data_IF_689363732989
#
_entry.id   IF_689363732989
#
_cell.length_a   1.000
_cell.length_b   1.000
_cell.length_c   1.000
_cell.angle_alpha   90.00
_cell.angle_beta   90.00
_cell.angle_gamma   90.00
#
_symmetry.space_group_name_H-M   'P 1'
#
loop_
_entity.id
_entity.type
_entity.pdbx_description
1 polymer ?
#
# COMPACT_ATOMS: atom_id res chain seq x y z
N UNK A 1 -28.01 -4.20 16.31
CA UNK A 1 -26.82 -3.59 17.46
C UNK A 1 -26.90 -1.78 17.57
N UNK A 2 -26.65 -1.61 18.81
CA UNK A 2 -26.34 0.05 18.74
C UNK A 2 -25.46 0.43 17.77
N UNK A 3 -24.58 0.04 16.95
CA UNK A 3 -23.83 0.49 16.69
C UNK A 3 -22.30 -1.16 16.11
N UNK A 4 -21.71 -1.10 14.67
CA UNK A 4 -21.20 -1.85 14.68
C UNK A 4 -19.49 -1.24 13.57
N UNK A 5 -18.27 -1.72 13.49
CA UNK A 5 -17.40 -1.52 13.22
C UNK A 5 -16.71 -2.50 12.03
N UNK A 6 -17.25 -2.18 10.86
CA UNK A 6 -16.68 -3.03 9.86
C UNK A 6 -15.40 -2.82 9.75
N UNK A 7 -14.41 -4.00 10.06
CA UNK A 7 -12.66 -4.48 10.15
C UNK A 7 -12.67 -5.93 9.17
N UNK A 8 -13.72 -6.16 8.28
CA UNK A 8 -13.37 -6.95 7.45
C UNK A 8 -13.11 -7.42 6.22
N UNK A 9 -12.03 -6.36 6.43
CA UNK A 9 -10.70 -6.17 5.21
C UNK A 9 -11.26 -5.83 3.91
N UNK A 10 -10.57 -5.69 2.89
CA UNK A 10 -11.04 -5.22 1.33
C UNK A 10 -12.03 -5.43 0.52
N UNK A 11 -12.66 -6.33 0.56
CA UNK A 11 -13.95 -7.00 0.43
C UNK A 11 -15.33 -6.82 1.27
N UNK A 12 -15.12 -5.61 2.30
CA UNK A 12 -16.18 -5.64 3.30
C UNK A 12 -17.78 -5.16 3.10
N UNK A 13 -18.11 -6.53 3.57
CA UNK A 13 -19.74 -6.08 3.93
C UNK A 13 -20.36 -4.95 4.08
N UNK A 14 -20.05 -4.51 5.51
CA UNK A 14 -20.10 -3.06 6.10
C UNK A 14 -20.20 -2.02 5.08
N UNK A 15 -18.65 -1.78 4.52
CA UNK A 15 -18.83 -0.58 3.12
C UNK A 15 -19.39 -0.82 1.86
N UNK A 16 -19.70 -1.96 1.62
CA UNK A 16 -20.64 -2.42 0.42
C UNK A 16 -22.12 -2.07 1.02
N UNK A 17 -22.54 -2.24 2.36
CA UNK A 17 -23.91 -1.87 2.94
C UNK A 17 -23.91 -0.08 3.15
N UNK A 18 -22.96 0.21 3.61
CA UNK A 18 -23.00 1.68 3.49
C UNK A 18 -23.10 2.35 2.01
N UNK A 19 -22.72 1.48 1.03
CA UNK A 19 -22.91 2.63 -0.63
C UNK A 19 -21.80 2.27 -1.16
N UNK A 20 -21.04 2.34 -0.63
CA UNK A 20 -19.47 2.69 -0.85
C UNK A 20 -19.36 1.85 -2.46
N UNK A 21 -18.53 2.33 -3.57
CA UNK A 21 -17.98 1.34 -4.69
C UNK A 21 -17.21 0.42 -4.27
N UNK A 22 -17.23 -0.40 -4.92
CA UNK A 22 -16.24 -1.55 -5.21
C UNK A 22 -14.68 -1.01 -4.60
N UNK A 23 -13.87 -0.93 -4.22
CA UNK A 23 -12.46 -0.05 -3.62
C UNK A 23 -11.49 -1.13 -4.80
N UNK A 24 -10.31 -0.30 -5.74
CA UNK A 24 -9.77 -0.97 -6.55
C UNK A 24 -8.34 -1.69 -5.24
N UNK A 25 -8.10 -2.87 -6.00
CA UNK A 25 -7.38 -3.69 -5.22
C UNK A 25 -5.98 -4.31 -5.92
N UNK A 26 -5.06 -4.26 -5.21
CA UNK A 26 -3.90 -5.21 -5.50
C UNK A 26 -4.01 -6.62 -4.51
N UNK A 27 -3.56 -7.49 -5.77
CA UNK A 27 -3.39 -9.06 -5.39
C UNK A 27 -2.78 -9.67 -5.07
N UNK A 28 -2.20 -10.27 -3.93
CA UNK A 28 -0.63 -10.42 -3.82
C UNK A 28 -0.45 -12.16 -3.29
N UNK A 29 0.32 -12.56 -4.24
CA UNK A 29 1.11 -14.29 -3.73
C UNK A 29 2.27 -13.76 -3.04
N UNK A 30 2.06 -14.93 -2.11
CA UNK A 30 3.64 -14.92 -1.36
C UNK A 30 4.08 -16.51 -1.22
N UNK A 31 5.45 -16.52 -1.15
CA UNK A 31 5.60 -17.91 -0.55
C UNK A 31 6.63 -17.98 0.83
N UNK A 32 6.79 -18.69 1.49
CA UNK A 32 7.58 -18.34 2.56
C UNK A 32 8.54 -19.51 1.92
N UNK A 33 9.88 -19.16 1.86
CA UNK A 33 11.29 -20.36 1.03
C UNK A 33 12.28 -20.30 2.27
N UNK A 34 12.65 -21.21 2.12
CA UNK A 34 13.60 -21.78 3.02
C UNK A 34 14.74 -22.16 2.12
N UNK A 35 16.29 -22.19 2.70
CA UNK A 35 17.55 -22.51 1.82
C UNK A 35 17.82 -21.17 0.74
N UNK A 36 17.62 -20.53 0.92
CA UNK A 36 17.82 -19.14 0.52
C UNK A 36 18.60 -18.27 0.46
N UNK A 37 20.17 -17.50 -0.14
CA UNK A 37 20.92 -16.90 -0.16
C UNK A 37 20.41 -15.44 -0.10
N UNK A 38 20.27 -14.55 1.51
CA UNK A 38 19.58 -13.38 1.26
C UNK A 38 20.61 -13.07 2.75
N UNK A 39 19.90 -11.44 2.48
CA UNK A 39 20.58 -10.49 3.44
C UNK A 39 19.87 -10.46 4.12
N UNK A 40 19.87 -11.14 5.86
CA UNK A 40 18.59 -11.15 6.76
C UNK A 40 18.70 -9.96 7.59
N UNK A 41 19.33 -8.79 6.71
CA UNK A 41 19.19 -7.18 7.31
C UNK A 41 17.94 -6.73 6.35
N UNK A 42 18.06 -6.65 4.97
CA UNK A 42 17.40 -6.23 4.05
C UNK A 42 16.29 -6.72 3.46
N UNK A 43 15.36 -5.94 3.81
CA UNK A 43 14.07 -6.12 2.99
C UNK A 43 14.08 -5.80 1.56
N UNK A 44 13.90 -6.13 0.48
CA UNK A 44 14.03 -6.20 -1.26
C UNK A 44 12.76 -6.65 -1.51
N UNK A 45 12.60 -4.55 -2.22
CA UNK A 45 11.62 -4.49 -3.52
C UNK A 45 12.01 -4.50 -4.79
N UNK A 46 10.85 -5.37 -5.56
CA UNK A 46 11.90 -5.17 -7.07
C UNK A 46 10.42 -3.94 -7.91
N UNK A 47 10.79 -3.12 -8.29
CA UNK A 47 9.49 -3.22 -9.40
C UNK A 47 9.44 -3.28 -11.11
N UNK A 48 8.96 -3.46 -11.63
CA UNK A 48 9.30 -4.48 -13.20
C UNK A 48 7.82 -4.04 -13.58
N UNK A 49 7.90 -3.85 -14.87
CA UNK A 49 6.96 -3.67 -15.27
C UNK A 49 6.40 -5.59 -16.17
N UNK A 50 7.39 -6.24 -16.17
CA UNK A 50 7.52 -8.13 -16.58
C UNK A 50 7.33 -8.75 -15.54
N UNK A 51 7.78 -8.28 -13.87
CA UNK A 51 7.74 -9.08 -12.96
C UNK A 51 6.85 -8.84 -11.95
N UNK A 52 6.09 -7.29 -11.92
CA UNK A 52 5.16 -7.21 -11.36
C UNK A 52 4.21 -5.96 -11.86
N UNK A 53 3.25 -6.32 -12.79
CA UNK A 53 2.86 -5.14 -13.39
C UNK A 53 2.02 -4.37 -12.65
N UNK A 54 1.76 -3.11 -12.14
CA UNK A 54 1.51 -2.16 -12.02
C UNK A 54 1.51 -2.20 -9.96
N UNK A 55 2.56 -3.26 -9.99
CA UNK A 55 2.68 -3.46 -8.04
C UNK A 55 4.19 -3.32 -8.04
N UNK A 56 4.92 -4.75 -7.09
CA UNK A 56 6.28 -4.80 -6.99
C UNK A 56 5.83 -6.19 -6.75
N UNK A 57 7.53 -6.55 -6.69
CA UNK A 57 7.73 -7.85 -5.65
C UNK A 57 9.04 -7.98 -4.99
N UNK A 58 8.78 -8.30 -3.80
CA UNK A 58 9.99 -8.45 -3.08
C UNK A 58 10.57 -10.02 -2.23
N UNK A 59 11.09 -9.54 -1.42
CA UNK A 59 12.41 -10.62 -0.74
C UNK A 59 11.96 -9.70 0.60
N UNK A 60 11.60 -10.69 1.55
CA UNK A 60 11.35 -10.07 3.14
C UNK A 60 12.16 -10.90 3.68
N UNK A 61 13.53 -10.60 4.40
CA UNK A 61 14.27 -12.42 5.57
C UNK A 61 12.84 -12.48 6.91
N UNK A 62 12.60 -13.69 6.82
CA UNK A 62 12.29 -14.14 7.96
C UNK A 62 13.50 -14.73 9.48
N UNK A 63 14.46 -15.25 8.36
CA UNK A 63 15.79 -15.13 9.14
C UNK A 63 17.02 -15.71 8.41
N UNK A 64 17.93 -16.25 8.63
CA UNK A 64 19.27 -16.25 7.57
C UNK A 64 19.16 -16.66 6.77
N UNK A 65 18.34 -17.81 6.61
CA UNK A 65 18.40 -18.84 5.23
C UNK A 65 17.22 -19.01 4.86
N UNK A 66 15.89 -18.11 5.09
CA UNK A 66 14.11 -18.04 5.15
C UNK A 66 13.75 -16.78 4.96
N UNK A 67 12.99 -16.76 3.51
CA UNK A 67 12.34 -15.03 3.61
C UNK A 67 10.90 -15.46 2.62
N UNK A 68 10.16 -14.44 3.43
CA UNK A 68 8.90 -14.67 2.94
C UNK A 68 9.06 -13.35 1.05
N UNK A 69 8.78 -14.15 -0.25
CA UNK A 69 8.77 -13.85 -1.29
C UNK A 69 7.39 -13.84 -1.94
N UNK A 70 7.56 -12.89 -2.60
CA UNK A 70 5.95 -12.57 -2.86
C UNK A 70 6.40 -11.23 -4.03
N UNK A 71 4.96 -11.45 -4.52
CA UNK A 71 4.02 -10.21 -5.84
C UNK A 71 2.43 -9.52 -5.68
N UNK A 72 3.12 -8.47 -5.66
CA UNK A 72 1.54 -7.48 -5.31
C UNK A 72 1.62 -7.25 -6.67
N UNK A 73 0.09 -7.36 -7.33
CA UNK A 73 0.06 -6.57 -8.84
C UNK A 73 -1.54 -6.25 -8.35
N UNK A 74 -1.82 -5.15 -9.24
CA UNK A 74 -3.41 -4.74 -9.13
C UNK A 74 -4.20 -5.54 -10.62
N UNK A 75 -5.34 -5.59 -9.79
CA UNK A 75 -6.05 -6.76 -10.73
C UNK A 75 -6.28 -5.74 -12.15
N UNK A 76 -6.41 -4.50 -12.31
CA UNK A 76 -6.32 -3.83 -13.38
C UNK A 76 -5.39 -4.24 -14.52
N UNK A 77 -4.32 -4.38 -13.84
CA UNK A 77 -2.97 -4.53 -14.60
C UNK A 77 -2.61 -6.63 -14.55
N UNK A 78 -3.45 -7.43 -14.29
CA UNK A 78 -3.13 -8.60 -14.74
C UNK A 78 -3.29 -9.28 -16.23
N UNK A 79 -3.83 -8.28 -16.78
CA UNK A 79 -4.06 -8.56 -18.33
C UNK A 79 -4.23 -9.90 -19.03
N UNK A 80 -5.25 -10.81 -18.28
CA UNK A 80 -5.13 -12.52 -18.28
C UNK A 80 -4.05 -13.18 -17.76
N UNK A 81 -3.24 -12.91 -16.82
CA UNK A 81 -2.11 -13.28 -16.55
C UNK A 81 -2.16 -14.05 -14.85
N UNK A 82 -1.74 -15.05 -14.36
CA UNK A 82 -1.95 -15.61 -13.64
C UNK A 82 -0.60 -15.55 -12.58
N UNK A 83 -1.59 -15.17 -10.93
CA UNK A 83 -0.34 -14.44 -10.32
C UNK A 83 0.61 -15.65 -9.79
N UNK A 84 0.36 -16.74 -9.80
CA UNK A 84 1.49 -17.83 -9.41
C UNK A 84 3.13 -17.91 -10.64
N UNK A 85 1.84 -17.81 -12.19
CA UNK A 85 3.13 -17.30 -12.98
C UNK A 85 3.88 -16.59 -13.37
N UNK A 86 3.56 -15.14 -12.60
CA UNK A 86 4.16 -13.75 -12.03
C UNK A 86 5.19 -14.42 -11.61
N UNK A 87 5.16 -14.95 -10.22
CA UNK A 87 5.49 -14.82 -8.97
C UNK A 87 6.73 -16.55 -10.04
N UNK A 88 6.72 -17.17 -9.91
CA UNK A 88 7.63 -17.99 -10.77
C UNK A 88 8.17 -17.56 -11.51
N UNK A 89 8.38 -16.68 -12.60
CA UNK A 89 9.18 -16.01 -13.19
C UNK A 89 9.79 -15.41 -12.42
N UNK A 90 9.16 -14.46 -11.88
CA UNK A 90 10.37 -13.31 -10.67
C UNK A 90 11.56 -14.11 -9.97
N UNK A 91 11.06 -15.30 -9.43
CA UNK A 91 11.66 -16.06 -8.73
C UNK A 91 12.91 -16.86 -9.78
N UNK A 92 12.31 -17.32 -11.15
CA UNK A 92 13.15 -17.75 -11.80
C UNK A 92 14.41 -17.16 -12.80
N UNK A 93 13.53 -15.88 -13.22
CA UNK A 93 14.44 -15.61 -14.33
C UNK A 93 14.97 -13.67 -13.95
N UNK A 94 14.57 -13.39 -12.85
CA UNK A 94 15.09 -12.28 -12.39
C UNK A 94 16.33 -12.03 -11.94
N UNK A 95 17.45 -11.53 -12.44
CA UNK A 95 18.63 -11.81 -12.49
C UNK A 95 19.38 -11.37 -11.00
N UNK A 96 18.92 -10.79 -10.11
CA UNK A 96 19.50 -10.98 -8.94
C UNK A 96 18.29 -11.67 -8.10
N UNK A 97 17.30 -11.80 -8.18
CA UNK A 97 16.57 -12.65 -7.12
C UNK A 97 16.54 -14.11 -7.57
N UNK A 98 17.12 -14.53 -9.06
CA UNK A 98 17.23 -16.23 -9.12
C UNK A 98 18.44 -16.25 -8.37
N UNK A 99 19.72 -15.26 -8.50
CA UNK A 99 21.02 -15.87 -7.72
C UNK A 99 20.43 -15.93 -5.94
N UNK A 100 19.82 -15.34 -5.56
CA UNK A 100 19.31 -15.37 -4.00
C UNK A 100 18.64 -16.82 -3.76
N UNK A 101 17.58 -16.83 -4.67
CA UNK A 101 17.05 -18.23 -4.67
C UNK A 101 17.09 -19.49 -5.04
N UNK A 102 17.89 -19.35 -5.33
CA UNK A 102 18.52 -20.43 -5.97
C UNK A 102 18.44 -21.80 -5.35
N UNK A 103 17.86 -22.99 -5.43
CA UNK A 103 18.36 -23.60 -5.11
C UNK A 103 17.08 -24.10 -3.26
N UNK A 104 16.51 -22.66 -3.30
CA UNK A 104 15.63 -22.58 -2.06
C UNK A 104 13.64 -23.46 -2.65
N UNK A 105 13.42 -23.65 -1.44
CA UNK A 105 12.10 -24.47 -1.57
C UNK A 105 10.93 -23.86 -0.90
N UNK A 106 9.49 -23.35 -1.58
CA UNK A 106 8.54 -23.13 -0.89
C UNK A 106 8.12 -24.11 0.31
N UNK A 107 8.05 -23.56 1.50
CA UNK A 107 7.28 -24.26 2.12
C UNK A 107 5.62 -23.84 2.60
N UNK A 108 5.45 -22.85 2.34
CA UNK A 108 4.30 -22.16 2.55
C UNK A 108 4.10 -21.09 1.64
N UNK A 109 2.02 -20.94 1.05
CA UNK A 109 1.50 -20.41 0.20
C UNK A 109 0.70 -19.54 0.79
N UNK A 110 0.89 -18.16 1.16
CA UNK A 110 -0.20 -17.30 1.20
C UNK A 110 -0.57 -16.72 -0.08
N UNK A 111 -2.05 -16.09 0.29
CA UNK A 111 -2.81 -15.14 -0.78
C UNK A 111 -3.24 -14.17 0.20
N UNK A 112 -3.87 -12.75 -0.61
CA UNK A 112 -4.34 -11.64 -0.11
C UNK A 112 -4.81 -10.78 -0.91
N UNK A 113 -5.35 -9.78 -0.44
CA UNK A 113 -5.94 -8.23 -1.59
C UNK A 113 -5.90 -7.40 -0.14
N UNK A 114 -5.24 -6.50 -1.07
CA UNK A 114 -5.08 -5.11 -0.32
C UNK A 114 -5.93 -3.63 -0.97
N UNK A 115 -6.85 -2.99 -0.44
CA UNK A 115 -7.31 -1.82 -1.06
C UNK A 115 -5.97 -1.62 -1.70
N UNK A 116 -6.46 -0.77 -3.22
CA UNK A 116 -5.00 0.32 -3.67
C UNK A 116 -5.89 1.56 -4.04
N UNK A 117 -7.00 1.84 -3.83
CA UNK A 117 -7.42 3.11 -4.19
C UNK A 117 -7.57 4.20 -3.11
N UNK A 118 -7.31 4.12 -2.36
CA UNK A 118 -7.35 4.93 -0.76
C UNK A 118 -8.69 4.72 -0.28
N UNK A 119 -9.02 5.78 0.90
CA UNK A 119 -10.33 5.54 2.13
C UNK A 119 -11.29 5.56 0.57
N UNK A 120 -12.50 5.09 0.88
CA UNK A 120 -14.10 4.93 0.79
C UNK A 120 -14.61 6.32 0.69
N UNK A 121 -15.79 6.88 0.14
CA UNK A 121 -16.16 8.31 0.20
C UNK A 121 -16.81 8.20 1.25
N UNK A 122 -17.19 7.31 2.51
CA UNK A 122 -17.95 6.46 3.67
C UNK A 122 -16.99 5.81 4.40
N UNK A 123 -16.85 6.34 5.35
CA UNK A 123 -15.63 5.66 6.62
C UNK A 123 -17.03 5.31 7.84
N UNK A 124 -18.00 6.18 7.49
CA UNK A 124 -18.79 6.56 8.92
C UNK A 124 -20.40 6.88 8.20
N UNK A 125 -21.48 5.85 8.45
CA UNK A 125 -22.65 5.98 8.10
C UNK A 125 -23.56 5.65 8.97
N UNK A 126 -24.67 6.69 9.65
CA UNK A 126 -25.65 5.61 10.72
C UNK A 126 -24.98 5.88 11.60
N UNK A 127 -24.93 4.30 12.31
CA UNK A 127 -24.33 3.20 13.64
C UNK A 127 -23.68 2.64 12.46
N UNK A 128 -23.11 2.78 11.60
CA UNK A 128 -21.67 1.65 10.82
C UNK A 128 -20.39 2.35 11.05
N UNK A 129 -19.51 2.14 11.29
CA UNK A 129 -18.24 2.73 11.29
C UNK A 129 -16.84 1.95 10.29
N UNK A 130 -15.90 2.13 9.83
CA UNK A 130 -15.25 1.00 9.20
C UNK A 130 -13.70 1.87 9.72
N UNK A 131 -12.42 0.58 9.58
CA UNK A 131 -10.97 0.94 10.06
C UNK A 131 -11.14 -0.27 9.60
N UNK A 132 -9.28 -0.23 9.60
CA UNK A 132 -8.28 -1.04 8.66
C UNK A 132 -8.72 -1.14 7.19
N UNK A 133 -8.57 -2.20 6.42
CA UNK A 133 -9.10 -2.63 4.56
C UNK A 133 -10.24 -2.15 4.64
N UNK A 134 -11.04 -2.42 5.61
CA UNK A 134 -12.11 -1.92 5.19
C UNK A 134 -12.72 -0.44 4.48
N UNK A 135 -11.80 0.41 5.56
CA UNK A 135 -11.90 2.08 5.24
C UNK A 135 -10.76 2.20 4.60
N UNK A 136 -10.19 1.06 3.56
CA UNK A 136 -8.76 2.12 2.87
C UNK A 136 -7.76 2.38 3.71
N UNK A 137 -7.78 1.94 4.63
CA UNK A 137 -6.33 2.63 5.52
C UNK A 137 -4.98 1.84 5.43
N UNK A 138 -4.68 2.15 4.28
CA UNK A 138 -3.50 1.18 3.47
C UNK A 138 -2.60 2.33 2.57
N UNK A 139 -1.53 2.45 2.63
CA UNK A 139 -0.47 3.81 2.20
C UNK A 139 -0.56 2.88 0.64
N UNK A 140 -1.08 3.48 -0.70
CA UNK A 140 -1.26 2.91 -1.74
C UNK A 140 0.49 3.01 -2.54
N UNK A 141 1.10 3.82 -1.99
CA UNK A 141 2.60 3.80 -2.05
C UNK A 141 3.64 2.53 -1.82
N UNK A 142 2.93 1.73 -0.74
CA UNK A 142 3.70 0.40 -0.47
C UNK A 142 2.60 -0.56 0.27
N UNK A 143 1.56 -0.82 -0.11
CA UNK A 143 0.90 -1.48 0.35
C UNK A 143 0.78 -1.72 1.88
N UNK A 144 1.42 -0.89 2.48
CA UNK A 144 1.82 -0.89 3.90
C UNK A 144 0.17 -0.51 4.79
N UNK A 145 -0.39 -1.58 5.43
CA UNK A 145 -1.81 -0.98 5.92
C UNK A 145 -1.50 -1.65 7.31
N UNK A 146 -0.49 -1.87 7.98
CA UNK A 146 -0.68 -2.61 9.51
C UNK A 146 -0.72 -1.76 10.74
N UNK A 147 0.16 -0.85 10.70
CA UNK A 147 0.39 0.07 11.30
C UNK A 147 -1.04 1.27 11.33
N UNK A 148 -1.52 1.40 10.16
CA UNK A 148 -2.85 2.47 10.08
C UNK A 148 -3.92 1.49 10.42
N UNK A 149 -4.05 0.84 10.54
CA UNK A 149 -5.62 -0.01 10.76
C UNK A 149 -5.41 -0.63 12.16
N UNK A 150 -3.76 -0.82 13.24
CA UNK A 150 -4.20 -0.24 14.60
C UNK A 150 -4.35 0.98 14.90
N UNK A 151 -3.75 1.80 14.37
CA UNK A 151 -4.41 3.23 14.58
C UNK A 151 -5.73 3.82 14.86
N UNK A 152 -6.10 3.60 13.41
CA UNK A 152 -7.57 3.42 12.82
C UNK A 152 -8.68 3.07 13.93
N UNK A 153 -8.32 1.41 14.13
CA UNK A 153 -8.92 0.28 15.39
C UNK A 153 -8.92 0.68 16.24
N UNK A 154 -7.95 1.30 17.36
CA UNK A 154 -7.87 2.14 18.13
C UNK A 154 -9.27 3.27 18.24
N UNK A 155 -9.21 4.42 17.37
CA UNK A 155 -9.88 5.51 16.98
C UNK A 155 -11.24 4.64 17.10
N UNK A 156 -11.37 3.98 16.37
CA UNK A 156 -12.89 3.41 15.88
C UNK A 156 -13.19 2.83 17.13
N UNK A 157 -12.65 2.39 18.17
CA UNK A 157 -13.16 1.72 18.68
C UNK A 157 -13.43 2.88 20.31
N UNK A 158 -12.31 3.99 20.57
CA UNK A 158 -12.46 4.90 21.70
C UNK A 158 -14.15 5.82 21.27
N UNK A 159 -14.40 6.01 19.25
CA UNK A 159 -15.32 6.98 19.17
C UNK A 159 -17.03 5.99 20.01
N UNK A 160 -16.58 4.70 19.29
CA UNK A 160 -17.84 3.62 20.07
C UNK A 160 -17.77 3.90 21.15
N UNK A 161 -17.10 3.82 22.11
CA UNK A 161 -17.00 4.06 23.21
C UNK A 161 -17.78 5.16 23.68
N UNK A 162 -17.07 6.06 23.63
CA UNK A 162 -17.83 7.60 23.78
C UNK A 162 -19.37 7.52 23.35
N UNK A 163 -19.46 7.28 22.02
CA UNK A 163 -20.57 7.25 21.32
C UNK A 163 -21.68 6.36 22.44
N UNK A 164 -21.71 5.37 22.95
CA UNK A 164 -22.11 4.32 23.51
C UNK A 164 -22.42 5.39 25.24
N UNK A 165 -21.65 5.85 25.85
CA UNK A 165 -21.64 6.40 26.68
C UNK A 165 -22.48 7.91 26.82
N UNK A 166 -23.02 7.97 25.24
CA UNK A 166 -23.63 9.84 25.31
C UNK A 166 -23.03 10.87 25.12
N UNK A 167 -20.64 10.57 25.22
CA UNK A 167 -20.23 11.85 25.31
C UNK A 167 -19.54 12.16 24.16
N UNK A 168 -19.69 11.27 23.38
CA UNK A 168 -19.44 11.95 21.51
C UNK A 168 -20.28 11.34 20.67
N UNK A 169 -20.24 12.11 19.24
CA UNK A 169 -21.16 11.80 18.36
C UNK A 169 -20.39 11.22 16.91
N UNK A 170 -20.71 10.27 16.69
CA UNK A 170 -19.92 9.39 15.38
C UNK A 170 -19.97 9.82 14.38
N UNK A 171 -20.29 10.89 14.34
CA UNK A 171 -20.22 12.18 12.88
C UNK A 171 -18.97 12.59 13.24
N UNK A 172 -17.79 12.18 14.27
CA UNK A 172 -16.94 13.29 14.71
C UNK A 172 -15.50 12.34 14.31
N UNK A 173 -16.24 10.45 13.98
CA UNK A 173 -14.85 9.43 13.63
C UNK A 173 -13.98 9.96 12.27
N UNK A 174 -14.89 10.57 11.20
CA UNK A 174 -13.60 10.66 10.11
C UNK A 174 -13.27 12.04 10.54
N UNK A 175 -13.61 12.73 10.94
CA UNK A 175 -12.33 14.18 11.28
C UNK A 175 -11.07 13.64 12.09
N UNK A 176 -11.58 12.87 12.99
CA UNK A 176 -10.30 12.12 13.85
C UNK A 176 -9.49 10.98 13.24
N UNK A 177 -9.91 10.17 12.09
CA UNK A 177 -9.23 9.65 11.29
C UNK A 177 -8.17 10.61 10.50
N UNK A 178 -9.02 12.09 9.81
CA UNK A 178 -8.73 12.71 8.78
C UNK A 178 -6.85 13.11 9.63
N UNK A 179 -6.95 13.64 10.43
CA UNK A 179 -6.20 14.57 11.52
C UNK A 179 -5.03 13.46 12.17
N UNK A 180 -5.26 12.17 12.33
CA UNK A 180 -4.47 10.98 12.23
C UNK A 180 -3.39 10.77 11.19
N UNK A 181 -4.04 10.25 9.87
CA UNK A 181 -2.98 10.13 9.16
C UNK A 181 -3.84 10.29 7.28
N UNK A 182 -5.30 10.85 7.61
CA UNK A 182 -6.48 11.23 6.12
C UNK A 182 -5.02 11.93 5.40
N UNK A 183 -4.02 13.05 5.47
CA UNK A 183 -3.37 13.33 4.36
C UNK A 183 -2.44 12.64 4.09
N UNK A 184 -2.10 11.55 4.57
CA UNK A 184 -0.44 11.02 4.68
C UNK A 184 -1.39 10.05 2.99
N UNK A 185 -2.76 9.29 3.85
CA UNK A 185 -3.25 8.29 2.57
C UNK A 185 -3.74 9.13 0.82
N UNK A 186 -4.35 10.16 1.36
CA UNK A 186 -4.49 10.96 0.22
C UNK A 186 -3.21 11.40 -0.75
N UNK A 187 -2.25 11.53 -0.28
CA UNK A 187 -0.98 11.95 -0.80
C UNK A 187 -0.48 10.55 -1.81
N UNK A 188 -0.25 9.21 -0.78
CA UNK A 188 0.31 7.95 -0.77
C UNK A 188 -0.53 7.48 -2.35
N UNK A 189 -2.01 7.98 -2.57
CA UNK A 189 -2.82 8.05 -3.59
C UNK A 189 -2.06 8.40 -4.57
N UNK A 190 -2.19 10.01 -4.59
CA UNK A 190 -1.47 10.90 -5.77
C UNK A 190 0.05 10.79 -6.04
N UNK A 191 1.25 10.34 -5.17
CA UNK A 191 2.20 9.86 -5.37
C UNK A 191 2.13 8.36 -6.19
N UNK A 192 1.20 7.54 -6.28
CA UNK A 192 1.09 6.37 -7.01
C UNK A 192 0.72 6.17 -7.94
N UNK A 193 -0.45 7.10 -8.21
CA UNK A 193 -1.01 7.67 -9.45
C UNK A 193 0.42 8.19 -10.85
N UNK A 194 1.12 9.04 -10.14
CA UNK A 194 2.49 9.40 -11.20
C UNK A 194 3.46 8.43 -11.14
N UNK A 195 3.60 7.75 -10.38
CA UNK A 195 4.76 6.22 -10.31
C UNK A 195 3.79 5.05 -11.58
N UNK A 196 2.57 5.60 -11.57
CA UNK A 196 1.92 4.26 -12.44
C UNK A 196 2.06 4.73 -14.27
N UNK A 197 2.89 5.86 -14.43
CA UNK A 197 2.96 6.77 -15.71
C UNK A 197 4.68 5.77 -16.05
N UNK A 198 4.99 5.75 -14.70
CA UNK A 198 6.71 5.26 -14.81
C UNK A 198 6.89 3.75 -15.61
N UNK A 199 5.47 3.14 -14.44
CA UNK A 199 5.36 1.51 -14.67
C UNK A 199 4.76 0.75 -15.94
N UNK A 200 4.98 1.41 -17.29
CA UNK A 200 4.47 1.51 -18.20
C UNK A 200 6.07 0.32 -18.81
N UNK A 201 6.48 0.94 -18.11
CA UNK A 201 8.13 1.14 -18.83
C UNK A 201 9.19 0.71 -17.84
N UNK A 202 10.19 -0.58 -17.85
CA UNK A 202 11.09 -0.67 -16.78
C UNK A 202 12.51 0.39 -17.30
N UNK A 203 12.59 1.29 -18.40
CA UNK A 203 13.11 2.04 -18.21
C UNK A 203 12.84 3.20 -17.83
N UNK A 204 11.75 4.08 -17.87
CA UNK A 204 11.27 4.79 -17.21
C UNK A 204 11.03 4.29 -15.55
N UNK A 205 10.65 3.52 -14.96
CA UNK A 205 10.83 3.46 -13.69
C UNK A 205 12.47 3.01 -13.36
N UNK A 206 13.36 2.83 -13.91
CA UNK A 206 15.10 2.70 -13.79
C UNK A 206 15.33 4.40 -13.70
N UNK A 207 15.27 4.90 -14.32
CA UNK A 207 15.33 6.17 -14.82
C UNK A 207 14.98 7.33 -13.85
N UNK A 208 13.63 7.09 -12.90
CA UNK A 208 12.97 7.56 -11.97
C UNK A 208 13.56 7.59 -10.85
N UNK A 209 14.10 5.87 -10.30
CA UNK A 209 14.66 5.84 -9.15
C UNK A 209 16.08 6.58 -9.24
N UNK A 210 16.93 6.22 -10.53
CA UNK A 210 18.03 6.74 -10.25
C UNK A 210 18.20 7.87 -10.12
N UNK A 211 16.87 9.09 -10.61
CA UNK A 211 16.94 10.17 -9.91
C UNK A 211 16.40 10.26 -8.47
N UNK A 212 16.39 9.53 -7.85
CA UNK A 212 15.39 9.97 -6.17
C UNK A 212 16.93 9.56 -5.53
N UNK A 213 17.71 10.10 -4.73
CA UNK A 213 18.54 9.74 -3.35
C UNK A 213 17.37 8.51 -2.60
N UNK A 214 18.02 7.91 -1.73
CA UNK A 214 17.46 6.72 -1.05
C UNK A 214 16.68 7.34 0.07
N UNK A 215 17.38 8.26 0.49
CA UNK A 215 16.78 9.67 1.62
C UNK A 215 15.02 9.76 0.90
N UNK A 216 15.43 11.09 -0.55
CA UNK A 216 14.02 10.74 -1.42
C UNK A 216 13.16 9.68 -1.46
N UNK A 217 13.26 8.60 -1.54
CA UNK A 217 13.01 7.11 -2.06
C UNK A 217 12.21 7.08 -1.16
N UNK A 218 12.73 6.64 0.39
CA UNK A 218 12.04 6.83 1.45
C UNK A 218 11.28 7.34 1.94
N UNK A 219 11.10 8.87 1.80
CA UNK A 219 10.22 9.42 1.85
C UNK A 219 9.07 9.26 0.81
N UNK A 220 9.01 9.13 -0.43
CA UNK A 220 8.45 8.96 -1.15
C UNK A 220 7.45 7.42 -0.72
N UNK A 221 8.26 6.28 -0.43
CA UNK A 221 7.47 5.29 0.27
C UNK A 221 6.65 5.31 1.43
N UNK A 222 7.11 6.53 1.89
CA UNK A 222 6.48 7.11 3.37
C UNK A 222 5.04 8.07 3.07
N UNK A 223 4.61 8.22 1.40
CA UNK A 223 3.44 9.57 1.06
C UNK A 223 3.58 10.66 1.42
N UNK A 224 5.23 11.01 1.92
CA UNK A 224 6.15 12.37 2.51
C UNK A 224 6.64 13.07 1.18
N UNK A 225 6.70 14.42 0.50
CA UNK A 225 7.13 14.81 -0.12
C UNK A 225 8.24 15.59 -0.55
N UNK A 226 9.18 14.91 -1.17
CA UNK A 226 10.86 14.98 -0.64
C UNK A 226 10.80 16.93 -1.06
N UNK A 227 11.48 17.09 -0.64
CA UNK A 227 12.16 18.99 -0.44
C UNK A 227 12.53 19.67 -1.71
N UNK A 228 12.87 18.56 -2.83
CA UNK A 228 13.28 18.78 -4.29
C UNK A 228 12.26 19.37 -5.00
N UNK A 229 10.77 19.23 -5.11
CA UNK A 229 9.66 19.46 -5.50
C UNK A 229 8.83 20.40 -4.51
N UNK A 230 9.13 20.81 -3.21
CA UNK A 230 8.86 21.64 -2.51
C UNK A 230 9.43 23.17 -2.75
N UNK A 231 10.67 23.15 -3.23
CA UNK A 231 11.41 24.12 -3.75
C UNK A 231 11.69 25.16 -5.26
N UNK A 232 10.95 24.04 -6.27
CA UNK A 232 10.35 24.55 -7.35
C UNK A 232 9.17 25.26 -7.16
N UNK A 233 8.39 24.52 -6.31
CA UNK A 233 6.57 25.73 -6.30
C UNK A 233 6.96 27.36 -5.97
N UNK A 234 8.11 27.54 -5.36
CA UNK A 234 8.43 29.04 -3.95
C UNK A 234 8.70 29.62 -5.39
N UNK A 235 9.57 28.99 -6.30
CA UNK A 235 10.47 29.85 -7.30
C UNK A 235 9.59 30.74 -8.58
N UNK A 236 8.19 30.29 -8.60
CA UNK A 236 7.26 30.75 -9.13
C UNK A 236 6.39 32.18 -9.05
N UNK A 237 6.63 32.45 -8.07
CA UNK A 237 5.45 33.69 -7.42
C UNK A 237 6.39 34.57 -7.16
N UNK A 238 7.71 34.68 -7.65
CA UNK A 238 8.47 35.88 -7.18
C UNK A 238 8.81 37.17 -8.16
N UNK A 239 8.74 36.71 -9.64
CA UNK A 239 8.81 37.21 -10.99
C UNK A 239 7.83 37.70 -12.01
N UNK A 240 6.52 38.22 -10.87
CA UNK A 240 5.42 39.04 -11.21
C UNK A 240 5.24 40.57 -10.46
N UNK A 241 6.18 40.95 -9.50
CA UNK A 241 6.28 42.29 -8.84
C UNK A 241 7.14 42.73 -9.20
N UNK A 242 7.69 43.22 -10.71
CA UNK A 242 8.98 44.54 -10.90
C UNK A 242 8.65 44.25 -12.39
N UNK A 243 7.62 45.50 -12.89
CA UNK A 243 7.01 46.14 -13.95
C UNK A 243 6.05 47.00 -13.80
#
# INVERSE_FOLDING_TARGET
PRLIIGADGPHSMISKAMGNPVQETGICLEYEMVDVDIDPHAAEMYFSARYAPGGYAWIIPLGSDSANVGVGVRASYLSGQRLPQILDRFIAEHPLAREKLAGGEAVAVMRGAVPAGGSPPAIMKDNLLLAGDAAGQVMATSGGGIPLAIVGGRIAGEAAAGYLRGEERLEDYPSRINRAFGIQLARSVQIRKMVDLAMKSDRLMNSLFSALSPAQMKSVMRAQIPEIFLSRACTGEERGRQN
#
